data_IF_565256708161
#
_entry.id   IF_565256708161
#
_cell.length_a   1.000
_cell.length_b   1.000
_cell.length_c   1.000
_cell.angle_alpha   90.00
_cell.angle_beta   90.00
_cell.angle_gamma   90.00
#
_symmetry.space_group_name_H-M   'P 1'
#
loop_
_entity.id
_entity.type
_entity.pdbx_description
1 polymer ?
#
# COMPACT_ATOMS: atom_id res chain seq x y z
N UNK A 1 21.51 -1.28 14.24
CA UNK A 1 20.77 -0.02 14.22
C UNK A 1 20.63 0.43 15.69
N UNK A 2 21.08 -0.71 16.85
CA UNK A 2 22.09 -0.18 18.32
C UNK A 2 23.25 -0.55 17.80
N UNK A 3 23.66 0.30 18.20
CA UNK A 3 25.27 0.41 18.51
C UNK A 3 26.09 1.13 19.43
N UNK A 4 26.81 0.62 20.57
CA UNK A 4 27.07 1.00 21.46
C UNK A 4 27.93 2.40 21.72
N UNK A 5 26.81 3.52 21.58
CA UNK A 5 27.31 4.93 21.22
C UNK A 5 27.09 5.50 20.32
N UNK A 6 26.76 5.35 19.01
CA UNK A 6 26.83 5.50 17.73
C UNK A 6 25.48 5.08 16.59
N UNK A 7 25.15 4.42 17.27
CA UNK A 7 23.32 3.74 16.52
C UNK A 7 22.27 5.14 16.84
N UNK A 8 21.17 4.62 16.05
CA UNK A 8 20.00 5.51 16.45
C UNK A 8 19.74 5.37 17.95
N UNK A 9 18.64 6.44 18.27
CA UNK A 9 18.29 6.47 19.16
C UNK A 9 16.92 5.39 19.72
N UNK A 10 16.88 4.75 20.92
CA UNK A 10 15.98 3.68 21.11
C UNK A 10 14.65 4.30 20.70
N UNK A 11 14.42 5.82 20.68
CA UNK A 11 12.44 6.37 20.64
C UNK A 11 12.71 6.49 18.70
N UNK A 12 13.49 6.31 18.34
CA UNK A 12 13.54 6.75 16.86
C UNK A 12 13.43 4.97 16.18
N UNK A 13 14.26 3.92 16.89
CA UNK A 13 13.61 2.67 16.46
C UNK A 13 12.63 1.99 17.11
N UNK A 14 12.01 2.24 18.31
CA UNK A 14 10.59 2.25 18.57
C UNK A 14 9.94 3.00 17.98
N UNK A 15 9.88 4.21 17.17
CA UNK A 15 8.92 4.80 15.96
C UNK A 15 8.84 4.33 15.04
N UNK A 16 9.89 3.89 14.36
CA UNK A 16 10.21 3.30 13.33
C UNK A 16 9.29 1.71 13.28
N UNK A 17 9.73 0.78 14.31
CA UNK A 17 9.21 -0.58 14.90
C UNK A 17 8.19 -1.00 14.56
N UNK A 18 7.50 0.59 15.69
CA UNK A 18 5.60 0.19 15.70
C UNK A 18 4.89 0.37 14.53
N UNK A 19 5.87 1.17 13.82
CA UNK A 19 4.83 1.89 12.13
C UNK A 19 4.82 0.29 11.47
N UNK A 20 6.14 -0.15 11.06
CA UNK A 20 6.47 -1.71 10.59
C UNK A 20 5.42 -2.37 11.16
N UNK A 21 5.18 -2.73 12.48
CA UNK A 21 4.76 -3.62 13.10
C UNK A 21 3.02 -3.30 12.73
N UNK A 22 2.91 -2.68 12.26
CA UNK A 22 1.42 -2.08 11.94
C UNK A 22 0.96 -2.74 10.66
N UNK A 23 1.65 -2.47 9.58
CA UNK A 23 2.27 -3.17 8.44
C UNK A 23 2.29 -4.53 7.79
N UNK A 24 2.65 -5.53 9.06
CA UNK A 24 3.28 -6.41 9.09
C UNK A 24 1.81 -7.11 10.02
N UNK A 25 1.21 -6.24 10.68
CA UNK A 25 0.21 -7.10 11.16
C UNK A 25 -1.36 -7.15 10.01
N UNK A 26 -1.30 -5.78 8.97
CA UNK A 26 -1.54 -5.92 8.27
C UNK A 26 -1.69 -7.03 6.92
N UNK A 27 -0.63 -7.38 6.85
CA UNK A 27 -0.37 -8.36 5.85
C UNK A 27 -0.43 -9.68 6.27
N UNK A 28 -1.19 -9.95 7.83
CA UNK A 28 -2.14 -11.41 8.15
C UNK A 28 -3.47 -10.98 8.50
N UNK A 29 -4.20 -10.03 7.46
CA UNK A 29 -5.52 -9.29 7.54
C UNK A 29 -5.99 -10.52 6.63
N UNK A 30 -7.55 -10.66 6.97
CA UNK A 30 -7.67 -11.43 5.73
C UNK A 30 -8.29 -10.37 4.56
N UNK A 31 -8.18 -10.83 3.03
CA UNK A 31 -9.10 -10.32 2.25
C UNK A 31 -9.84 -9.39 1.86
N UNK A 32 -11.19 -9.59 2.01
CA UNK A 32 -12.18 -9.53 2.44
C UNK A 32 -12.13 -7.68 3.77
N UNK A 33 -11.37 -8.30 4.86
CA UNK A 33 -11.60 -7.14 5.47
C UNK A 33 -10.59 -6.05 4.82
N UNK A 34 -9.39 -6.49 4.40
CA UNK A 34 -8.34 -5.32 3.69
C UNK A 34 -9.14 -4.90 2.73
N UNK A 35 -9.92 -5.29 1.85
CA UNK A 35 -10.98 -4.62 1.04
C UNK A 35 -11.87 -3.89 1.35
N UNK A 36 -12.92 -3.58 2.65
CA UNK A 36 -13.67 -3.26 3.45
C UNK A 36 -12.78 -1.86 4.07
N UNK A 37 -11.55 -2.20 5.01
CA UNK A 37 -11.02 -1.00 4.97
C UNK A 37 -10.52 -0.54 4.09
N UNK A 38 -10.10 -0.48 3.03
CA UNK A 38 -9.98 0.33 1.47
C UNK A 38 -10.80 1.26 1.40
N UNK A 39 -11.68 0.73 1.31
CA UNK A 39 -13.11 1.21 0.81
C UNK A 39 -13.41 1.63 1.66
N UNK A 40 -13.64 1.80 2.94
CA UNK A 40 -13.95 2.72 3.84
C UNK A 40 -12.85 4.26 4.10
N UNK A 41 -11.60 3.88 4.20
CA UNK A 41 -10.66 4.76 3.94
C UNK A 41 -10.23 5.59 2.96
N UNK A 42 -11.26 5.05 1.51
CA UNK A 42 -10.94 5.41 0.36
C UNK A 42 -11.94 6.69 0.38
N UNK A 43 -13.24 6.24 0.90
CA UNK A 43 -14.20 7.24 1.06
C UNK A 43 -14.23 8.17 1.75
N UNK A 44 -13.22 8.25 3.01
CA UNK A 44 -13.23 9.01 4.13
C UNK A 44 -12.10 10.29 3.46
N UNK A 45 -11.39 9.79 2.55
CA UNK A 45 -10.37 10.66 2.18
C UNK A 45 -10.46 11.22 0.74
N UNK A 46 -11.87 11.24 0.78
CA UNK A 46 -12.59 11.80 -0.96
C UNK A 46 -11.47 11.65 -2.12
N UNK A 47 -11.19 10.47 -1.75
CA UNK A 47 -10.31 9.90 -2.96
C UNK A 47 -10.92 8.71 -3.61
N UNK A 48 -12.16 8.54 -3.71
CA UNK A 48 -13.08 8.14 -4.50
C UNK A 48 -12.50 8.05 -6.13
N UNK A 49 -11.06 8.07 -6.89
CA UNK A 49 -11.12 7.88 -8.30
C UNK A 49 -11.19 6.46 -8.63
N UNK A 50 -12.49 6.61 -9.30
CA UNK A 50 -13.32 5.64 -10.21
C UNK A 50 -12.49 6.11 -11.96
N UNK A 51 -11.15 5.99 -11.62
CA UNK A 51 -10.35 6.90 -12.95
C UNK A 51 -8.86 5.93 -13.22
N UNK A 52 -9.25 5.41 -14.68
CA UNK A 52 -7.81 5.05 -15.23
C UNK A 52 -7.05 6.05 -15.23
N UNK A 53 -6.00 6.02 -14.63
CA UNK A 53 -4.94 7.15 -14.85
C UNK A 53 -5.05 8.74 -13.69
N UNK A 54 -5.46 8.05 -12.54
CA UNK A 54 -5.37 8.46 -11.38
C UNK A 54 -4.00 8.24 -10.58
N UNK A 55 -2.90 8.79 -11.24
CA UNK A 55 -1.32 8.78 -11.26
C UNK A 55 -1.62 8.57 -9.52
N UNK A 56 -1.61 7.47 -9.01
CA UNK A 56 -0.78 6.78 -7.18
C UNK A 56 -0.26 7.67 -7.10
N UNK A 57 0.06 8.92 -6.79
CA UNK A 57 0.86 9.92 -6.28
C UNK A 57 1.80 8.90 -5.12
N UNK A 58 3.06 8.42 -6.27
CA UNK A 58 4.18 7.77 -5.34
C UNK A 58 5.40 8.56 -5.25
N UNK A 59 4.30 9.77 -4.21
CA UNK A 59 5.80 11.08 -3.91
C UNK A 59 4.99 11.35 -2.50
N UNK A 60 5.95 11.34 -1.82
CA UNK A 60 5.40 11.40 -0.22
C UNK A 60 5.63 10.26 0.43
N UNK A 61 6.36 10.11 1.12
CA UNK A 61 7.22 9.01 2.25
C UNK A 61 5.68 9.46 2.81
N UNK A 62 5.35 8.42 3.80
CA UNK A 62 4.91 8.82 4.75
C UNK A 62 5.50 8.84 5.74
N UNK A 63 6.05 9.66 5.59
CA UNK A 63 7.57 10.32 6.89
C UNK A 63 6.84 11.58 7.53
N UNK A 64 7.03 11.45 8.68
CA UNK A 64 6.79 12.45 9.51
C UNK A 64 5.17 12.81 10.13
N UNK A 65 4.63 12.60 10.02
CA UNK A 65 3.16 13.34 10.80
C UNK A 65 2.59 12.62 11.44
N UNK A 66 3.13 11.72 12.67
CA UNK A 66 3.07 11.94 13.93
C UNK A 66 1.53 10.85 14.20
N UNK A 67 0.95 10.34 13.35
CA UNK A 67 -0.22 8.94 13.14
C UNK A 67 -0.17 8.02 12.26
N UNK A 68 0.12 7.42 13.14
CA UNK A 68 0.38 5.89 12.69
C UNK A 68 -0.90 5.50 12.32
N UNK A 69 -1.41 5.79 10.91
CA UNK A 69 -2.57 4.73 10.26
C UNK A 69 -2.29 4.34 9.33
N UNK A 70 -1.90 3.04 8.76
CA UNK A 70 -2.15 2.44 7.57
C UNK A 70 -3.01 3.36 6.62
N UNK A 71 -2.80 3.87 5.48
CA UNK A 71 -3.31 4.49 4.62
C UNK A 71 -3.80 3.45 3.66
N UNK A 72 -5.41 3.99 3.08
CA UNK A 72 -5.35 3.31 2.07
C UNK A 72 -4.88 2.85 1.16
N UNK A 73 -3.67 3.54 0.86
CA UNK A 73 -2.38 3.48 0.00
C UNK A 73 -1.79 2.17 0.20
N UNK A 74 -1.53 1.76 1.70
CA UNK A 74 -0.48 0.63 2.19
C UNK A 74 -1.78 -0.67 2.27
N UNK A 75 -2.94 -0.70 2.17
CA UNK A 75 -3.53 -1.61 2.00
C UNK A 75 -3.64 -1.78 0.72
N UNK A 76 -3.61 -1.28 -0.14
CA UNK A 76 -3.95 -1.15 -1.80
C UNK A 76 -2.34 -2.10 -2.36
N UNK A 77 -1.47 -1.26 -1.87
CA UNK A 77 -0.25 -2.17 -1.76
C UNK A 77 -0.34 -3.71 -1.30
N UNK A 78 -0.58 -4.04 -0.07
CA UNK A 78 -0.62 -5.06 0.46
C UNK A 78 -1.78 -6.10 -0.46
N UNK A 79 -2.67 -5.71 -0.53
CA UNK A 79 -3.72 -6.22 -1.89
C UNK A 79 -2.78 -6.73 -3.42
N UNK A 80 -1.94 -5.86 -3.78
CA UNK A 80 -1.74 -5.72 -5.07
C UNK A 80 -0.06 -7.14 -4.77
N UNK A 81 0.30 -7.17 -4.04
CA UNK A 81 1.03 -8.35 -3.52
C UNK A 81 0.39 -9.37 -2.87
N UNK A 82 -0.34 -10.00 -3.22
CA UNK A 82 -1.15 -10.78 -2.35
C UNK A 82 -1.48 -11.78 -3.91
N UNK A 83 -1.34 -12.56 -3.69
CA UNK A 83 -1.17 -13.85 -5.18
C UNK A 83 -2.79 -15.00 -4.75
N UNK A 84 -3.77 -13.64 -4.38
CA UNK A 84 -4.85 -14.79 -4.01
C UNK A 84 -6.43 -14.03 -5.42
N UNK A 85 -7.11 -14.69 -5.22
CA UNK A 85 -7.88 -14.52 -6.38
C UNK A 85 -8.84 -13.47 -5.77
N UNK A 86 -9.55 -13.43 -4.77
CA UNK A 86 -10.28 -12.04 -4.30
C UNK A 86 -9.62 -10.83 -4.84
N UNK A 87 -8.44 -10.49 -3.98
CA UNK A 87 -7.94 -9.59 -4.06
C UNK A 87 -7.72 -9.09 -5.87
N UNK A 88 -7.14 -10.38 -6.40
CA UNK A 88 -7.39 -9.84 -7.98
C UNK A 88 -8.77 -9.53 -8.54
N UNK A 89 -9.80 -10.50 -8.05
CA UNK A 89 -11.03 -9.91 -8.04
C UNK A 89 -11.17 -8.67 -8.19
N UNK A 90 -11.01 -7.97 -6.69
CA UNK A 90 -11.11 -6.47 -6.75
C UNK A 90 -10.46 -5.80 -7.29
N UNK A 91 -8.99 -6.07 -7.33
CA UNK A 91 -8.06 -4.77 -8.27
C UNK A 91 -8.51 -4.72 -9.70
N UNK A 92 -9.23 -6.14 -10.35
CA UNK A 92 -9.49 -5.71 -11.51
C UNK A 92 -10.95 -4.93 -11.35
N UNK A 93 -12.12 -4.95 -10.57
CA UNK A 93 -13.38 -4.61 -11.03
C UNK A 93 -12.81 -2.83 -10.44
N UNK A 94 -11.91 -2.28 -9.27
CA UNK A 94 -11.68 -1.19 -8.98
C UNK A 94 -11.04 -0.13 -9.55
N UNK A 95 -10.17 -0.93 -10.71
CA UNK A 95 -8.97 0.02 -11.40
C UNK A 95 -9.43 -0.29 -12.73
N UNK A 96 -10.50 -1.35 -13.36
CA UNK A 96 -10.56 -1.72 -14.86
C UNK A 96 -9.35 -2.65 -15.88
N UNK A 97 -8.45 -3.11 -14.42
CA UNK A 97 -7.17 -3.55 -15.19
C UNK A 97 -7.35 -4.80 -16.18
N UNK A 98 -6.84 -4.32 -17.13
CA UNK A 98 -6.76 -5.63 -18.34
C UNK A 98 -6.40 -6.83 -18.16
N UNK A 99 -6.92 -8.22 -18.36
CA UNK A 99 -6.44 -9.31 -17.81
C UNK A 99 -4.94 -9.31 -18.87
N UNK A 100 -4.13 -9.31 -18.11
CA UNK A 100 -2.56 -9.38 -18.54
C UNK A 100 -2.62 -10.85 -19.30
N UNK A 101 -2.10 -10.38 -20.58
CA UNK A 101 -2.15 -11.76 -21.51
C UNK A 101 -0.44 -12.74 -21.51
N UNK A 102 -0.92 -13.45 -20.70
CA UNK A 102 0.38 -14.54 -20.84
C UNK A 102 1.50 -15.25 -20.66
N UNK A 103 2.40 -13.57 -20.68
CA UNK A 103 4.26 -13.38 -21.09
C UNK A 103 4.19 -12.26 -19.97
N UNK A 104 5.02 -12.61 -19.05
CA UNK A 104 6.02 -11.80 -18.55
C UNK A 104 4.96 -10.47 -17.19
N UNK A 105 4.63 -10.63 -16.13
CA UNK A 105 4.52 -10.53 -14.96
C UNK A 105 5.61 -9.41 -14.72
N UNK A 106 6.23 -8.61 -15.15
CA UNK A 106 6.69 -7.31 -14.53
C UNK A 106 6.12 -6.09 -14.85
N UNK A 107 5.53 -5.66 -13.34
CA UNK A 107 5.02 -4.43 -13.92
C UNK A 107 5.91 -3.26 -14.31
N UNK A 108 6.13 -2.83 -15.52
CA UNK A 108 6.75 -1.85 -16.25
C UNK A 108 5.46 -0.51 -15.76
N UNK A 109 6.38 -0.16 -14.29
CA UNK A 109 5.84 1.56 -14.46
C UNK A 109 7.03 2.41 -15.61
N UNK A 110 6.87 2.52 -16.98
CA UNK A 110 7.93 3.15 -17.97
C UNK A 110 6.92 3.66 -18.21
N UNK A 111 7.37 5.32 -17.87
CA UNK A 111 6.89 6.53 -18.52
C UNK A 111 7.90 6.60 -19.92
N UNK A 112 6.54 6.64 -21.05
CA UNK A 112 7.28 6.66 -22.62
C UNK A 112 7.45 8.52 -22.06
N UNK A 113 8.58 9.05 -21.98
CA UNK A 113 9.41 10.46 -22.10
C UNK A 113 9.22 10.44 -23.73
N UNK A 114 8.55 11.00 -24.22
CA UNK A 114 8.56 12.06 -25.82
C UNK A 114 9.82 13.11 -26.13
#
# INVERSE_FOLDING_TARGET
FRADGEGLSDQTIEALATDIGSVVSLMATPTDMLVDMYDWKSIASGKDGNGVGSRVSTGGSDGATGQSSVGPQVALRVLCHRSDRDASKFLKKRFAMQKADGKTGRMLLGGKVR
#
